data_IF_115584966257
#
_entry.id   IF_115584966257
#
_cell.length_a   1.000
_cell.length_b   1.000
_cell.length_c   1.000
_cell.angle_alpha   90.00
_cell.angle_beta   90.00
_cell.angle_gamma   90.00
#
_symmetry.space_group_name_H-M   'P 1'
#
loop_
_entity.id
_entity.type
_entity.pdbx_description
1 polymer ?
#
# COMPACT_ATOMS: atom_id res chain seq x y z
N UNK A 1 -15.56 -5.02 -18.38
CA UNK A 1 -16.14 -4.32 -17.65
C UNK A 1 -15.14 -3.28 -16.81
N UNK A 2 -14.81 -2.00 -16.75
CA UNK A 2 -13.40 -1.60 -16.03
C UNK A 2 -14.44 -1.18 -14.74
N UNK A 3 -13.79 -1.65 -13.42
CA UNK A 3 -13.99 -1.72 -11.75
C UNK A 3 -12.99 -0.23 -11.23
N UNK A 4 -12.38 -0.35 -12.01
CA UNK A 4 -11.33 0.88 -11.24
C UNK A 4 -10.34 1.12 -12.36
N UNK A 5 -9.27 2.81 -12.36
CA UNK A 5 -8.24 3.15 -12.96
C UNK A 5 -7.45 3.26 -11.73
N UNK A 6 -6.41 2.46 -11.75
CA UNK A 6 -5.20 2.64 -10.66
C UNK A 6 -3.69 3.52 -11.46
N UNK A 7 -3.30 4.13 -10.94
CA UNK A 7 -2.63 5.12 -11.13
C UNK A 7 -1.21 4.28 -10.15
N UNK A 8 -0.18 2.87 -10.86
CA UNK A 8 0.58 2.71 -10.32
C UNK A 8 1.75 2.66 -11.76
N UNK A 9 3.08 2.34 -11.10
CA UNK A 9 4.17 1.99 -12.34
C UNK A 9 5.36 0.84 -11.70
N UNK A 10 5.87 0.49 -12.14
CA UNK A 10 7.56 0.07 -12.19
C UNK A 10 8.44 0.75 -10.96
N UNK A 11 8.05 1.85 -10.75
CA UNK A 11 8.28 3.10 -9.73
C UNK A 11 7.96 3.46 -9.21
N UNK A 12 7.93 4.15 -8.46
CA UNK A 12 7.27 5.40 -7.43
C UNK A 12 6.43 6.34 -8.16
N UNK A 13 4.96 6.67 -8.53
CA UNK A 13 4.22 7.21 -9.16
C UNK A 13 4.59 8.73 -8.57
N UNK A 14 4.53 8.79 -7.55
CA UNK A 14 4.28 10.44 -6.92
C UNK A 14 5.60 11.09 -7.26
N UNK A 15 6.85 10.15 -7.24
CA UNK A 15 8.00 11.38 -8.26
C UNK A 15 7.73 11.90 -9.23
N UNK A 16 6.72 11.74 -10.23
CA UNK A 16 6.50 12.26 -11.74
C UNK A 16 6.53 13.56 -10.88
N UNK A 17 7.46 14.52 -11.68
CA UNK A 17 7.42 16.13 -11.39
C UNK A 17 5.59 16.97 -11.62
N UNK A 18 4.94 16.33 -12.37
CA UNK A 18 3.59 16.60 -12.29
C UNK A 18 2.64 15.92 -12.08
N UNK A 19 2.72 15.06 -10.92
CA UNK A 19 2.10 14.47 -10.47
C UNK A 19 0.34 14.85 -10.19
N UNK A 20 0.04 16.05 -9.26
CA UNK A 20 -1.28 16.71 -9.21
C UNK A 20 -1.93 16.77 -10.90
N UNK A 21 -1.19 17.30 -11.72
CA UNK A 21 -1.38 17.22 -13.32
C UNK A 21 -2.17 15.64 -13.74
N UNK A 22 -1.23 15.05 -13.35
CA UNK A 22 -1.45 13.82 -14.02
C UNK A 22 -3.20 13.03 -13.41
N UNK A 23 -3.20 13.38 -11.92
CA UNK A 23 -4.25 13.29 -11.04
C UNK A 23 -5.38 14.00 -11.67
N UNK A 24 -5.15 15.07 -11.88
CA UNK A 24 -6.09 15.79 -12.77
C UNK A 24 -6.56 15.46 -13.71
N UNK A 25 -5.74 15.11 -14.58
CA UNK A 25 -6.17 14.34 -15.96
C UNK A 25 -6.62 13.08 -15.92
N UNK A 26 -6.18 12.32 -15.07
CA UNK A 26 -7.32 11.04 -15.38
C UNK A 26 -8.52 10.82 -14.51
N UNK A 27 -8.68 11.94 -13.78
CA UNK A 27 -10.55 12.48 -13.46
C UNK A 27 -10.70 12.99 -14.29
N UNK A 28 -10.43 13.96 -14.81
CA UNK A 28 -10.95 14.39 -16.28
C UNK A 28 -11.52 13.67 -17.51
N UNK A 29 -11.07 12.43 -17.55
CA UNK A 29 -10.96 11.57 -18.72
C UNK A 29 -11.89 10.45 -18.06
N UNK A 30 -11.63 10.03 -16.42
CA UNK A 30 -12.55 9.29 -16.00
C UNK A 30 -14.04 9.99 -15.96
N UNK A 31 -14.36 10.71 -15.70
CA UNK A 31 -15.69 11.71 -16.06
C UNK A 31 -15.85 11.74 -17.05
N UNK A 32 -15.15 11.99 -18.30
CA UNK A 32 -15.70 12.83 -19.97
C UNK A 32 -16.37 11.14 -20.32
N UNK A 33 -15.56 10.09 -19.70
CA UNK A 33 -16.54 8.50 -20.06
C UNK A 33 -17.24 8.20 -19.58
N UNK A 34 -18.07 9.07 -18.46
CA UNK A 34 -19.00 9.02 -17.56
C UNK A 34 -18.87 7.33 -16.88
N UNK A 35 -17.20 7.13 -16.58
CA UNK A 35 -16.99 5.74 -15.44
C UNK A 35 -17.43 5.74 -13.77
N UNK A 36 -18.37 5.64 -13.52
CA UNK A 36 -18.45 6.10 -12.19
C UNK A 36 -17.72 4.38 -10.75
N UNK A 37 -16.78 4.95 -11.29
CA UNK A 37 -15.25 4.15 -11.24
C UNK A 37 -14.56 4.58 -9.80
N UNK A 38 -13.85 3.82 -9.23
CA UNK A 38 -13.02 4.42 -8.16
C UNK A 38 -11.62 4.48 -9.18
N UNK A 39 -10.92 5.94 -8.27
CA UNK A 39 -9.37 6.02 -8.82
C UNK A 39 -8.57 5.82 -7.67
N UNK A 40 -7.31 4.91 -8.28
CA UNK A 40 -6.52 4.28 -7.00
C UNK A 40 -5.12 4.80 -6.82
N UNK A 41 -4.60 5.10 -5.83
CA UNK A 41 -3.26 5.31 -6.10
C UNK A 41 -2.25 4.54 -5.48
N UNK A 42 -0.85 4.16 -6.00
CA UNK A 42 -0.53 2.59 -5.83
C UNK A 42 0.68 3.25 -4.81
N UNK A 43 1.40 3.41 -3.93
CA UNK A 43 2.12 4.19 -3.41
C UNK A 43 3.32 3.61 -2.39
N UNK A 44 4.43 3.80 -2.60
CA UNK A 44 5.28 3.31 -1.53
C UNK A 44 4.83 4.43 -0.43
N UNK A 45 4.66 5.37 -0.46
CA UNK A 45 4.68 6.60 0.62
C UNK A 45 5.87 7.45 0.85
N UNK A 46 6.68 6.83 0.11
CA UNK A 46 8.30 7.94 0.51
C UNK A 46 8.01 9.47 -0.28
N UNK A 47 7.24 9.97 -0.43
CA UNK A 47 7.04 11.40 -1.32
C UNK A 47 5.92 12.31 -0.99
N UNK A 48 5.13 11.16 0.10
CA UNK A 48 3.89 11.69 0.32
C UNK A 48 3.86 13.22 1.12
N UNK A 49 5.38 13.29 1.79
CA UNK A 49 5.34 15.10 2.43
C UNK A 49 5.58 16.10 1.68
N UNK A 50 5.62 15.69 0.09
CA UNK A 50 6.35 16.81 -0.74
C UNK A 50 4.45 17.86 -1.06
N UNK A 51 4.81 18.93 -1.54
CA UNK A 51 3.52 19.66 -1.01
C UNK A 51 2.58 19.45 -2.81
N UNK A 52 3.70 19.01 -3.98
CA UNK A 52 2.75 18.66 -4.80
C UNK A 52 2.25 17.24 -4.67
N UNK A 53 2.59 16.31 -4.15
CA UNK A 53 1.92 14.72 -4.06
C UNK A 53 0.58 15.07 -2.86
N UNK A 54 0.58 15.95 -2.11
CA UNK A 54 0.08 16.09 -0.72
C UNK A 54 -1.52 16.84 -2.04
N UNK A 55 -1.44 18.41 -2.63
CA UNK A 55 -2.07 18.66 -3.81
C UNK A 55 -3.06 17.56 -4.18
N UNK A 56 -1.88 16.53 -5.15
CA UNK A 56 -2.86 15.38 -5.75
C UNK A 56 -3.16 14.10 -5.37
N UNK A 57 -3.26 13.77 -4.23
CA UNK A 57 -4.00 12.91 -2.91
C UNK A 57 -5.61 13.99 -2.51
N UNK A 58 -5.21 15.05 -2.48
CA UNK A 58 -6.66 16.18 -2.51
C UNK A 58 -7.28 16.11 -3.47
N UNK A 59 -6.81 16.29 -4.70
CA UNK A 59 -7.87 15.91 -5.69
C UNK A 59 -8.40 14.32 -5.92
N UNK A 60 -7.24 13.37 -5.40
CA UNK A 60 -7.85 12.05 -5.18
C UNK A 60 -8.94 12.07 -4.72
N UNK A 61 -9.11 12.49 -3.36
CA UNK A 61 -9.66 12.56 -2.44
C UNK A 61 -11.51 12.96 -2.62
N UNK A 62 -11.05 14.65 -3.38
CA UNK A 62 -12.16 15.12 -3.70
C UNK A 62 -13.25 14.40 -5.18
N UNK A 63 -12.44 13.80 -5.45
CA UNK A 63 -12.79 12.63 -6.28
C UNK A 63 -13.04 11.54 -6.44
N UNK A 64 -13.60 11.09 -5.31
CA UNK A 64 -14.06 9.86 -4.54
C UNK A 64 -12.62 8.34 -4.79
N UNK A 65 -11.55 9.34 -4.72
CA UNK A 65 -10.25 8.04 -5.32
C UNK A 65 -9.54 7.69 -3.41
N UNK A 66 -9.42 6.93 -3.62
CA UNK A 66 -8.44 6.34 -2.31
C UNK A 66 -6.98 5.81 -2.78
N UNK A 67 -5.89 5.30 -1.57
CA UNK A 67 -4.83 5.50 -2.01
C UNK A 67 -4.42 3.74 -1.39
N UNK A 68 -3.43 3.23 -2.03
CA UNK A 68 -3.30 2.04 -1.38
C UNK A 68 -1.87 2.01 -1.09
N UNK A 69 -1.33 2.20 0.42
CA UNK A 69 -0.34 2.58 0.81
C UNK A 69 0.33 1.32 0.82
N UNK A 70 1.65 0.64 -0.12
CA UNK A 70 2.65 0.24 0.49
C UNK A 70 3.06 -0.24 1.60
N UNK A 71 3.20 -1.16 2.39
CA UNK A 71 3.95 -1.51 3.82
C UNK A 71 4.41 -3.32 3.95
N UNK A 72 4.78 -3.53 3.02
CA UNK A 72 5.51 -4.36 2.29
C UNK A 72 6.53 -5.19 3.88
N UNK A 73 7.12 -4.93 4.72
CA UNK A 73 8.00 -4.82 5.95
C UNK A 73 7.51 -3.36 6.98
N UNK A 74 7.83 -3.79 8.09
CA UNK A 74 7.60 -2.85 9.14
C UNK A 74 8.89 -2.55 9.75
N UNK A 75 10.00 -3.73 10.19
CA UNK A 75 11.51 -3.54 11.06
C UNK A 75 12.02 -2.64 9.89
N UNK A 76 13.26 -2.02 10.83
CA UNK A 76 14.61 -1.41 9.57
C UNK A 76 14.86 -2.68 8.75
N UNK A 77 15.13 -3.53 9.59
CA UNK A 77 16.11 -4.70 8.82
C UNK A 77 15.17 -5.29 8.12
N UNK A 78 13.84 -5.15 7.99
CA UNK A 78 13.19 -5.98 7.18
C UNK A 78 12.63 -5.05 5.94
N UNK A 79 12.42 -3.61 6.40
CA UNK A 79 12.57 -2.71 5.04
C UNK A 79 13.56 -2.66 4.26
N UNK A 80 15.14 -2.73 4.76
CA UNK A 80 16.11 -3.00 4.24
C UNK A 80 16.27 -3.86 3.00
N UNK A 81 15.73 -5.34 3.88
CA UNK A 81 15.68 -6.69 3.38
C UNK A 81 14.73 -6.71 2.01
N UNK A 82 13.79 -6.14 1.82
CA UNK A 82 12.53 -6.53 1.04
C UNK A 82 12.01 -4.96 0.30
N UNK A 83 12.32 -3.86 0.36
CA UNK A 83 12.92 -2.78 -0.07
C UNK A 83 13.53 -2.21 -1.12
N UNK A 84 15.10 -3.06 0.24
CA UNK A 84 16.39 -2.33 -0.52
C UNK A 84 17.10 -1.09 0.24
N UNK A 85 16.03 -0.61 1.16
CA UNK A 85 15.98 0.91 1.63
C UNK A 85 16.11 0.79 3.38
N UNK A 86 16.91 0.70 3.99
CA UNK A 86 16.60 0.50 5.74
C UNK A 86 15.91 2.11 6.16
N UNK A 87 14.38 2.23 6.04
CA UNK A 87 13.37 3.01 6.27
C UNK A 87 13.23 3.06 7.91
N UNK A 88 13.21 4.28 8.49
CA UNK A 88 12.89 4.36 9.83
C UNK A 88 11.14 4.13 10.30
N UNK A 89 10.93 3.33 10.93
CA UNK A 89 9.43 2.92 11.06
C UNK A 89 8.35 3.47 11.54
N UNK A 90 9.07 4.70 12.37
CA UNK A 90 8.09 6.43 13.33
C UNK A 90 8.13 6.98 11.82
N UNK A 91 9.44 7.34 11.15
CA UNK A 91 8.60 7.89 9.66
C UNK A 91 7.85 7.32 8.88
N UNK A 92 7.97 5.87 8.62
CA UNK A 92 6.77 5.52 7.43
C UNK A 92 5.41 5.79 8.51
N UNK A 93 5.38 5.25 9.74
CA UNK A 93 4.00 5.44 10.25
C UNK A 93 3.20 6.98 10.52
N UNK A 94 4.46 8.36 10.03
CA UNK A 94 3.91 9.68 10.15
C UNK A 94 3.81 9.68 8.63
N UNK A 95 4.15 9.02 7.44
CA UNK A 95 3.53 9.14 6.36
C UNK A 95 2.88 8.68 6.03
N UNK A 96 2.30 7.63 6.72
CA UNK A 96 1.16 6.66 6.51
C UNK A 96 0.08 7.12 7.05
N UNK A 97 0.31 8.06 8.63
CA UNK A 97 -0.75 9.45 9.08
C UNK A 97 -1.20 10.03 8.20
N UNK A 98 -0.39 11.02 7.64
CA UNK A 98 -0.26 12.17 6.66
C UNK A 98 -1.03 12.04 5.50
N UNK A 99 -0.65 10.61 4.82
CA UNK A 99 -1.49 10.17 3.81
C UNK A 99 -2.92 10.01 4.29
N UNK A 100 -3.52 9.76 5.15
CA UNK A 100 -4.53 8.69 5.31
C UNK A 100 -5.10 10.08 6.06
N UNK A 101 -4.90 11.37 6.52
CA UNK A 101 -5.38 12.42 7.05
C UNK A 101 -5.85 13.07 5.69
N UNK A 102 -5.17 12.77 4.44
CA UNK A 102 -5.49 13.52 3.60
C UNK A 102 -6.90 13.03 2.26
N UNK A 103 -6.53 11.51 2.25
CA UNK A 103 -7.30 10.70 1.38
C UNK A 103 -7.62 9.10 2.01
N UNK A 104 -8.60 8.97 1.86
CA UNK A 104 -9.07 7.52 2.18
C UNK A 104 -7.98 6.76 1.81
N UNK A 105 -7.10 5.47 2.97
CA UNK A 105 -6.03 4.72 2.60
C UNK A 105 -6.43 3.78 2.78
N UNK A 106 -5.80 2.66 2.25
CA UNK A 106 -5.57 1.39 2.47
C UNK A 106 -4.68 0.76 2.69
N UNK A 107 -3.89 0.32 3.14
CA UNK A 107 -2.61 -0.65 3.87
C UNK A 107 -2.78 -1.79 2.71
N UNK A 108 -1.57 -1.56 1.88
CA UNK A 108 -1.41 -3.01 0.98
C UNK A 108 -0.17 -3.54 1.20
N UNK A 109 -0.57 -4.86 1.61
CA UNK A 109 0.75 -5.76 1.92
C UNK A 109 1.07 -6.77 1.47
N UNK A 110 1.91 -6.97 0.59
CA UNK A 110 2.37 -8.46 -0.03
C UNK A 110 3.22 -9.60 0.87
N UNK A 111 2.33 -10.03 0.79
CA UNK A 111 2.89 -11.79 1.99
C UNK A 111 3.15 -12.77 0.85
N UNK A 112 4.70 -12.93 1.39
CA UNK A 112 5.44 -14.55 0.84
C UNK A 112 6.40 -14.65 1.83
N UNK A 113 6.75 -16.04 1.42
CA UNK A 113 8.27 -16.98 1.74
C UNK A 113 9.31 -16.42 1.00
N UNK A 114 10.41 -15.64 1.65
CA UNK A 114 11.58 -15.58 1.52
C UNK A 114 12.81 -16.61 1.71
N UNK A 115 13.54 -17.50 0.82
CA UNK A 115 14.06 -18.57 1.21
C UNK A 115 13.41 -19.07 1.98
N UNK A 116 12.38 -19.51 1.42
CA UNK A 116 11.44 -21.02 2.54
C UNK A 116 11.01 -20.40 3.73
N UNK A 117 11.21 -18.96 3.86
CA UNK A 117 11.00 -18.37 5.71
C UNK A 117 10.02 -17.40 5.12
N UNK A 118 8.45 -17.48 5.72
CA UNK A 118 7.84 -16.76 6.23
C UNK A 118 8.13 -15.18 6.55
N UNK A 119 7.80 -14.05 7.02
CA UNK A 119 7.22 -13.23 7.70
C UNK A 119 7.77 -13.42 9.06
N UNK A 120 8.73 -12.97 10.02
CA UNK A 120 8.97 -13.44 11.16
C UNK A 120 7.99 -12.68 12.14
N UNK A 121 7.85 -13.58 13.27
CA UNK A 121 6.47 -13.37 14.05
C UNK A 121 7.15 -11.33 14.43
N UNK A 122 8.39 -11.29 14.61
CA UNK A 122 9.11 -9.92 15.27
C UNK A 122 8.68 -8.72 13.92
N UNK A 123 8.73 -9.07 12.71
CA UNK A 123 8.17 -8.48 12.11
C UNK A 123 6.87 -8.32 11.58
N UNK A 124 5.53 -9.21 11.66
CA UNK A 124 4.77 -9.34 11.78
C UNK A 124 4.28 -8.42 13.30
N UNK A 125 4.80 -8.75 14.80
CA UNK A 125 4.01 -7.71 15.28
C UNK A 125 4.47 -6.19 15.33
N UNK A 126 5.80 -5.99 14.96
CA UNK A 126 6.11 -4.35 14.08
C UNK A 126 4.94 -3.81 13.26
N UNK A 127 4.88 -4.74 12.39
CA UNK A 127 3.81 -4.06 11.12
C UNK A 127 2.28 -4.06 12.28
N UNK A 128 1.89 -5.03 12.84
CA UNK A 128 0.80 -4.33 13.87
C UNK A 128 1.13 -3.38 14.77
N UNK A 129 1.53 -3.15 14.99
CA UNK A 129 2.16 -2.15 15.99
C UNK A 129 1.96 -1.21 15.11
N UNK A 130 2.73 -0.90 13.95
CA UNK A 130 1.83 0.75 12.95
C UNK A 130 0.61 0.26 12.56
N UNK A 131 -0.24 -0.56 12.00
CA UNK A 131 -1.66 -0.77 11.84
C UNK A 131 -2.51 -0.15 13.00
N UNK A 132 -1.97 -0.42 14.67
CA UNK A 132 -2.69 -0.10 15.39
C UNK A 132 -2.34 1.21 15.87
N UNK A 133 -1.48 1.55 16.33
CA UNK A 133 -1.06 3.28 16.10
C UNK A 133 -1.63 4.24 14.71
N UNK A 134 -1.91 3.47 13.85
CA UNK A 134 -2.93 4.47 12.52
C UNK A 134 -4.46 4.13 12.25
N UNK A 135 -4.65 2.89 13.43
CA UNK A 135 -6.05 2.50 12.70
C UNK A 135 -7.26 3.28 12.75
N UNK A 136 -7.27 4.40 13.19
CA UNK A 136 -8.60 5.20 13.36
C UNK A 136 -8.14 6.61 11.73
N UNK A 137 -7.59 6.14 11.27
CA UNK A 137 -7.35 7.20 9.92
C UNK A 137 -7.34 6.14 8.76
N UNK A 138 -7.44 4.40 9.25
CA UNK A 138 -7.34 4.06 8.15
C UNK A 138 -8.72 3.36 7.37
N UNK A 139 -9.22 3.18 6.11
CA UNK A 139 -9.73 2.56 5.67
C UNK A 139 -10.06 0.93 5.64
N UNK A 140 -8.69 0.67 5.77
CA UNK A 140 -8.95 -1.41 6.23
C UNK A 140 -7.21 -1.63 5.44
N UNK A 141 -7.25 -3.04 5.23
CA UNK A 141 -6.03 -3.51 4.71
C UNK A 141 -5.88 -4.75 3.55
N UNK A 142 -5.76 -4.30 2.57
CA UNK A 142 -5.23 -5.51 1.72
C UNK A 142 -3.61 -6.72 1.79
N UNK A 143 -4.25 -7.56 2.32
CA UNK A 143 -3.29 -8.76 2.50
C UNK A 143 -3.59 -8.94 1.17
N UNK A 144 -2.60 -9.56 0.44
CA UNK A 144 -2.45 -10.56 -1.21
C UNK A 144 -1.36 -11.31 -0.83
N UNK A 145 -1.18 -12.89 -2.06
CA UNK A 145 -0.19 -13.19 -2.36
C UNK A 145 0.79 -12.80 -3.32
N UNK A 146 1.41 -13.90 -3.61
CA UNK A 146 2.38 -13.44 -5.08
C UNK A 146 1.63 -13.34 -6.44
N UNK A 147 0.60 -12.51 -6.44
CA UNK A 147 0.17 -12.09 -8.07
C UNK A 147 0.24 -12.91 -9.02
N UNK A 148 1.93 -12.14 -9.38
CA UNK A 148 2.71 -12.58 -10.69
C UNK A 148 4.13 -12.74 -10.31
N UNK A 149 4.94 -13.36 -10.98
CA UNK A 149 6.18 -13.48 -11.07
C UNK A 149 7.29 -12.71 -11.24
N UNK A 150 8.19 -12.09 -9.90
CA UNK A 150 8.79 -10.95 -9.72
C UNK A 150 9.74 -10.72 -10.75
N UNK A 151 10.39 -10.05 -11.56
CA UNK A 151 11.29 -9.81 -12.25
C UNK A 151 12.61 -8.86 -11.79
N UNK A 152 12.59 -9.10 -10.22
CA UNK A 152 14.07 -8.98 -9.13
C UNK A 152 14.88 -9.93 -9.28
N UNK A 153 15.88 -9.88 -8.82
CA UNK A 153 16.96 -10.83 -8.89
C UNK A 153 16.59 -11.91 -7.76
N UNK A 154 15.53 -11.33 -6.71
CA UNK A 154 14.99 -12.25 -5.62
C UNK A 154 14.16 -13.49 -6.18
N UNK A 155 13.20 -13.21 -7.28
CA UNK A 155 12.85 -14.05 -7.73
C UNK A 155 12.67 -15.32 -7.63
N UNK A 156 14.03 -16.02 -7.52
CA UNK A 156 14.04 -17.86 -7.81
C UNK A 156 13.79 -17.95 -6.04
N UNK A 157 14.14 -16.63 -4.84
CA UNK A 157 13.72 -17.19 -3.47
C UNK A 157 12.41 -16.58 -3.11
N UNK A 158 11.70 -16.11 -4.23
CA UNK A 158 10.13 -15.64 -3.69
C UNK A 158 9.23 -16.89 -3.87
N UNK A 159 8.45 -17.69 -2.48
CA UNK A 159 7.83 -18.35 -2.87
C UNK A 159 6.06 -17.92 -2.28
N UNK A 160 4.74 -18.37 -2.97
CA UNK A 160 3.70 -18.33 -2.50
C UNK A 160 3.30 -18.79 -0.60
N UNK A 161 2.94 -17.77 0.08
CA UNK A 161 2.16 -18.43 1.19
C UNK A 161 1.00 -19.30 1.43
N UNK A 162 0.45 -20.35 1.83
CA UNK A 162 -0.43 -20.69 1.63
C UNK A 162 -1.42 -19.75 2.23
N UNK A 163 -2.96 -19.75 1.53
CA UNK A 163 -3.94 -19.05 1.63
C UNK A 163 -4.58 -19.16 3.79
N UNK A 164 -4.27 -19.85 3.82
CA UNK A 164 -4.54 -20.35 5.56
C UNK A 164 -3.41 -19.27 5.85
N UNK A 165 -2.32 -19.47 5.79
CA UNK A 165 -1.43 -18.24 6.67
C UNK A 165 -2.10 -16.91 6.40
N UNK A 166 -2.40 -16.46 5.17
CA UNK A 166 -2.49 -14.88 5.06
C UNK A 166 -4.09 -14.83 6.33
N UNK A 167 -5.12 -15.71 5.74
CA UNK A 167 -6.21 -15.48 6.45
C UNK A 167 -5.91 -15.78 8.19
N UNK A 168 -4.57 -16.42 8.93
CA UNK A 168 -4.50 -16.39 10.15
C UNK A 168 -4.01 -15.20 10.55
N UNK A 169 -3.21 -14.39 9.82
CA UNK A 169 -2.64 -12.85 9.75
C UNK A 169 -4.13 -11.91 9.57
N UNK A 170 -4.91 -12.06 8.65
CA UNK A 170 -6.11 -11.15 8.75
C UNK A 170 -6.75 -11.43 9.76
N UNK A 171 -6.74 -12.35 10.28
CA UNK A 171 -7.75 -12.60 11.65
C UNK A 171 -6.82 -11.62 13.05
N UNK A 172 -5.87 -11.35 12.84
CA UNK A 172 -5.03 -10.81 13.84
C UNK A 172 -5.24 -9.07 13.56
N UNK A 173 -5.46 -8.82 12.11
CA UNK A 173 -5.73 -7.42 11.99
C UNK A 173 -7.07 -6.85 12.43
N UNK A 174 -7.57 -7.77 12.26
CA UNK A 174 -9.74 -7.58 12.46
C UNK A 174 -9.80 -7.70 14.12
N UNK A 175 -9.16 -8.26 14.50
CA UNK A 175 -8.57 -7.90 16.37
C UNK A 175 -8.28 -6.71 16.52
N UNK A 176 -7.45 -5.53 15.14
CA UNK A 176 -7.43 -4.61 15.60
C UNK A 176 -8.31 -3.52 15.78
N UNK A 177 -9.55 -4.38 14.68
CA UNK A 177 -10.73 -3.45 14.33
C UNK A 177 -10.42 -3.08 12.77
N UNK A 178 -10.01 -3.34 12.39
CA UNK A 178 -9.52 -3.45 10.99
C UNK A 178 -10.38 -3.62 10.33
N UNK A 179 -10.94 -3.26 8.81
CA UNK A 179 -11.60 -3.96 7.40
C UNK A 179 -10.39 -4.91 6.89
N UNK A 180 -10.03 -6.10 6.78
CA UNK A 180 -9.32 -6.77 5.94
C UNK A 180 -9.65 -7.69 5.00
N UNK A 181 -9.15 -7.13 3.38
CA UNK A 181 -9.51 -7.73 2.38
C UNK A 181 -8.33 -8.60 1.88
N UNK A 182 -8.54 -10.45 1.77
CA UNK A 182 -7.68 -11.15 1.43
C UNK A 182 -7.51 -11.76 0.34
N UNK A 183 -6.46 -11.60 -0.63
CA UNK A 183 -6.32 -12.34 -2.31
C UNK A 183 -5.07 -13.24 -2.31
N UNK A 184 -5.18 -14.59 -1.86
CA UNK A 184 -4.00 -15.25 -2.25
C UNK A 184 -3.47 -15.15 -3.36
#
# INVERSE_FOLDING_TARGET
>A
QIVDIAISGNGEPTSADKFPQVVALVIRLRDAFGLAIKLRLITNGSLVDRPAVREGLIHLAQSNGEVWFKLDAATKEGMARINGVALDPLGVTRRLRNCADLCTTWVQTCCFLLGDLPPSEAEILAWLKILDQTKTSLAGVHLYGLARPSLQSEAPRLKPLPAAWLETLAERVRQLGLTVHVSP
#
